data_IF_580149436124
#
_entry.id   IF_580149436124
#
_cell.length_a   1.000
_cell.length_b   1.000
_cell.length_c   1.000
_cell.angle_alpha   90.00
_cell.angle_beta   90.00
_cell.angle_gamma   90.00
#
_symmetry.space_group_name_H-M   'P 1'
#
loop_
_entity.id
_entity.type
_entity.pdbx_description
1 polymer ?
#
# COMPACT_ATOMS: atom_id res chain seq x y z
N UNK A 1 13.31 -16.61 8.58
CA UNK A 1 13.45 -16.55 6.92
C UNK A 1 14.64 -16.98 6.74
N UNK A 2 15.56 -17.85 6.19
CA UNK A 2 16.27 -17.69 5.41
C UNK A 2 16.47 -17.54 3.72
N UNK A 3 16.79 -16.06 3.65
CA UNK A 3 16.26 -15.61 2.11
C UNK A 3 17.44 -16.31 1.38
N UNK A 4 18.50 -16.62 1.87
CA UNK A 4 19.42 -16.69 0.95
C UNK A 4 19.66 -18.32 0.24
N UNK A 5 19.57 -19.36 1.84
CA UNK A 5 19.24 -20.54 1.29
C UNK A 5 17.93 -21.36 1.08
N UNK A 6 17.59 -20.55 1.55
CA UNK A 6 15.87 -21.43 1.53
C UNK A 6 15.47 -21.43 -0.22
N UNK A 7 14.39 -22.13 -0.48
CA UNK A 7 13.81 -22.66 -1.51
C UNK A 7 12.51 -21.63 -1.71
N UNK A 8 12.07 -21.30 -2.95
CA UNK A 8 11.29 -20.07 -3.07
C UNK A 8 10.04 -20.50 -2.31
N UNK A 9 9.84 -21.91 -2.52
CA UNK A 9 8.39 -22.47 -1.62
C UNK A 9 8.61 -22.42 -0.72
N UNK A 10 9.56 -22.57 0.14
CA UNK A 10 9.55 -22.18 2.06
C UNK A 10 9.38 -20.98 1.62
N UNK A 11 9.85 -19.73 1.09
CA UNK A 11 9.58 -18.22 1.38
C UNK A 11 8.51 -17.73 1.19
N UNK A 12 7.84 -18.11 0.35
CA UNK A 12 6.27 -18.00 -0.22
C UNK A 12 5.60 -18.68 1.44
N UNK A 13 5.92 -20.32 1.35
CA UNK A 13 4.93 -20.97 2.61
C UNK A 13 5.27 -20.47 4.16
N UNK A 14 6.15 -19.67 4.50
CA UNK A 14 6.73 -19.47 5.56
C UNK A 14 5.55 -18.58 6.80
N UNK A 15 5.14 -18.74 7.97
CA UNK A 15 4.46 -18.82 8.76
C UNK A 15 4.94 -16.93 8.82
N UNK A 16 3.27 -15.93 8.96
CA UNK A 16 3.46 -14.70 9.24
C UNK A 16 4.40 -13.91 10.00
N UNK A 17 4.92 -14.77 11.27
CA UNK A 17 5.92 -14.16 12.24
C UNK A 17 7.20 -14.81 11.89
N UNK A 18 7.63 -15.51 11.07
CA UNK A 18 9.11 -15.87 10.77
C UNK A 18 9.47 -14.82 9.30
N UNK A 19 8.28 -14.15 8.49
CA UNK A 19 8.32 -13.35 7.63
C UNK A 19 8.75 -12.32 8.23
N UNK A 20 9.14 -11.73 9.86
CA UNK A 20 8.95 -10.53 10.29
C UNK A 20 10.76 -10.22 10.40
N UNK A 21 11.88 -11.51 10.16
CA UNK A 21 13.05 -11.81 10.51
C UNK A 21 13.49 -12.65 9.30
N UNK A 22 14.83 -11.71 8.80
CA UNK A 22 15.26 -12.89 7.96
C UNK A 22 17.11 -12.99 8.76
N UNK A 23 17.54 -13.83 8.14
CA UNK A 23 19.35 -14.49 8.67
C UNK A 23 19.57 -13.75 7.25
N UNK A 24 20.89 -13.14 7.71
CA UNK A 24 21.64 -12.54 6.83
C UNK A 24 22.70 -13.65 6.22
N UNK A 25 23.86 -13.44 5.12
CA UNK A 25 24.82 -13.93 5.17
C UNK A 25 25.59 -14.50 6.03
N UNK A 26 26.01 -13.70 6.82
CA UNK A 26 27.15 -13.44 7.97
C UNK A 26 25.97 -14.44 9.48
N UNK A 27 24.72 -15.00 9.33
CA UNK A 27 24.33 -15.61 10.25
C UNK A 27 23.36 -14.79 11.16
N UNK A 28 24.02 -13.17 10.95
CA UNK A 28 22.95 -12.61 12.06
C UNK A 28 21.22 -12.22 11.47
N UNK A 29 20.44 -12.33 12.48
CA UNK A 29 19.09 -11.84 12.68
C UNK A 29 18.62 -10.56 12.35
N UNK A 30 18.31 -9.96 10.94
CA UNK A 30 17.58 -9.10 10.97
C UNK A 30 16.37 -8.64 10.94
N UNK A 31 15.51 -7.32 11.13
CA UNK A 31 14.32 -7.01 10.80
C UNK A 31 13.63 -6.88 9.53
N UNK A 32 12.91 -7.38 9.10
CA UNK A 32 12.54 -7.26 7.62
C UNK A 32 11.82 -5.64 7.10
N UNK A 33 11.89 -5.13 6.17
CA UNK A 33 10.99 -4.14 5.58
C UNK A 33 9.58 -4.48 6.10
N UNK A 34 8.74 -5.58 5.81
CA UNK A 34 7.55 -5.74 6.96
C UNK A 34 7.64 -5.45 8.00
N UNK A 35 8.49 -6.27 8.59
CA UNK A 35 8.51 -5.75 10.15
C UNK A 35 8.19 -4.28 10.47
N UNK A 36 9.39 -3.51 10.02
CA UNK A 36 9.26 -2.19 10.09
C UNK A 36 8.10 -1.15 9.55
N UNK A 37 7.54 -1.58 8.27
CA UNK A 37 6.21 -1.88 7.62
C UNK A 37 5.03 -1.76 9.34
N UNK A 38 4.95 -2.61 9.84
CA UNK A 38 3.86 -3.23 10.83
C UNK A 38 4.32 -2.03 12.19
N UNK A 39 5.27 -1.91 12.76
CA UNK A 39 5.81 -1.25 13.41
C UNK A 39 5.39 0.42 13.13
N UNK A 40 5.26 0.94 11.90
CA UNK A 40 5.10 2.37 11.06
C UNK A 40 3.61 2.55 11.70
N UNK A 41 2.80 1.22 11.26
CA UNK A 41 1.41 1.62 11.28
C UNK A 41 1.05 1.55 12.91
N UNK A 42 1.60 0.37 13.73
CA UNK A 42 1.19 0.01 15.25
C UNK A 42 1.45 1.41 15.74
N UNK A 43 2.61 2.28 15.58
CA UNK A 43 2.79 3.39 16.23
C UNK A 43 2.06 4.53 15.98
N UNK A 44 2.40 4.61 14.68
CA UNK A 44 0.57 5.91 14.21
C UNK A 44 -0.78 5.83 14.76
N UNK A 45 -0.78 4.50 14.69
CA UNK A 45 -2.46 4.82 15.22
C UNK A 45 -2.25 4.24 16.89
N UNK A 46 -1.21 3.94 17.44
CA UNK A 46 -0.84 4.19 19.01
C UNK A 46 -0.78 5.58 19.14
N UNK A 47 -0.13 6.35 18.55
CA UNK A 47 -0.27 7.89 18.68
C UNK A 47 -1.85 8.78 18.35
N UNK A 48 -2.72 8.39 17.37
CA UNK A 48 -3.86 8.40 17.97
C UNK A 48 -4.70 8.33 18.94
N UNK A 49 -4.27 6.87 19.16
CA UNK A 49 -5.45 6.66 20.27
C UNK A 49 -4.72 7.50 21.34
N UNK A 50 -3.52 7.64 21.83
CA UNK A 50 -2.90 8.15 23.15
C UNK A 50 -3.22 9.51 22.75
N UNK A 51 -3.10 10.65 21.70
CA UNK A 51 -3.96 11.51 21.56
C UNK A 51 -5.44 11.87 22.04
N UNK A 52 -6.29 10.90 22.03
CA UNK A 52 -7.12 10.94 22.52
C UNK A 52 -7.80 10.44 23.73
N UNK A 53 -6.91 10.01 24.21
CA UNK A 53 -6.81 9.75 26.07
C UNK A 53 -6.48 10.10 26.26
N UNK A 54 -5.30 10.89 26.30
CA UNK A 54 -4.39 11.77 26.87
C UNK A 54 -4.82 12.95 26.70
N UNK A 55 -5.30 13.44 25.88
CA UNK A 55 -5.99 15.03 25.57
C UNK A 55 -4.37 15.69 24.53
N UNK A 56 -3.34 15.00 24.39
CA UNK A 56 -2.22 15.29 23.27
C UNK A 56 -2.81 16.00 22.34
N UNK A 57 -2.43 17.52 22.43
CA UNK A 57 -3.31 18.20 20.76
C UNK A 57 -2.02 17.80 19.69
N UNK A 58 -1.96 16.46 19.99
CA UNK A 58 -0.84 16.08 18.39
C UNK A 58 -1.57 15.97 17.59
N UNK A 59 -1.99 15.15 17.28
CA UNK A 59 -3.40 14.35 16.28
C UNK A 59 -4.61 14.16 16.65
N UNK A 60 -5.25 15.26 15.90
CA UNK A 60 -6.88 15.18 16.01
C UNK A 60 -7.53 14.83 14.98
N UNK A 61 -8.36 13.92 14.74
CA UNK A 61 -9.42 13.27 14.02
C UNK A 61 -8.80 12.13 13.36
N UNK A 62 -8.68 12.23 12.17
CA UNK A 62 -8.93 10.87 11.47
C UNK A 62 -8.00 10.84 10.43
N UNK A 63 -7.22 9.16 9.54
CA UNK A 63 -7.04 8.82 8.66
C UNK A 63 -6.99 9.41 7.70
N UNK A 64 -8.06 10.17 7.09
CA UNK A 64 -8.22 10.60 6.57
C UNK A 64 -8.49 12.46 6.08
N UNK A 65 -8.62 12.69 6.89
CA UNK A 65 -8.62 14.15 7.68
C UNK A 65 -7.94 13.99 9.07
N UNK A 66 -6.98 14.39 9.70
CA UNK A 66 -6.22 15.15 10.32
C UNK A 66 -5.85 16.71 11.00
N UNK A 67 -5.26 16.48 11.95
CA UNK A 67 -4.39 18.25 12.62
C UNK A 67 -3.42 17.58 13.12
N UNK A 68 -1.78 17.66 12.43
CA UNK A 68 -1.25 17.60 13.25
C UNK A 68 -0.18 18.66 13.62
N UNK A 69 -0.16 18.74 14.91
CA UNK A 69 0.15 19.84 15.83
C UNK A 69 -0.46 21.34 15.21
N UNK A 70 -1.51 21.06 14.72
CA UNK A 70 -2.27 22.27 14.49
C UNK A 70 -2.53 22.85 13.24
N UNK A 71 -1.62 21.54 11.96
CA UNK A 71 -1.86 21.75 10.54
C UNK A 71 -2.73 20.66 10.32
N UNK A 72 -3.55 21.51 9.30
CA UNK A 72 -4.44 20.37 8.86
C UNK A 72 -3.66 19.04 7.75
N UNK A 73 -4.04 18.15 7.63
CA UNK A 73 -3.48 17.08 6.18
C UNK A 73 -4.93 16.52 6.48
N UNK A 74 -5.23 16.78 4.73
CA UNK A 74 -6.61 16.01 4.51
C UNK A 74 -6.11 15.22 3.16
N UNK A 75 -6.63 14.53 3.12
CA UNK A 75 -5.99 13.07 1.83
C UNK A 75 -6.58 13.64 0.54
N UNK A 76 -5.61 13.76 -0.08
CA UNK A 76 -5.95 14.14 -1.94
C UNK A 76 -7.60 14.14 -2.09
N UNK A 77 -7.99 12.60 -1.93
CA UNK A 77 -9.25 12.32 -2.62
C UNK A 77 -10.45 13.18 -1.92
N UNK A 78 -10.51 13.13 -0.81
CA UNK A 78 -11.24 13.40 0.35
C UNK A 78 -11.19 15.34 -0.07
N UNK A 79 -10.12 15.57 -0.46
CA UNK A 79 -10.45 17.32 -1.03
C UNK A 79 -10.83 17.66 -2.06
N UNK A 80 -10.94 16.57 -3.00
CA UNK A 80 -11.48 16.41 -4.30
C UNK A 80 -13.42 15.99 -4.08
N UNK A 81 -13.37 15.22 -3.27
CA UNK A 81 -15.11 15.00 -2.45
C UNK A 81 -15.87 16.24 -2.03
N UNK A 82 -14.70 17.03 -0.96
CA UNK A 82 -15.18 18.29 -0.50
C UNK A 82 -15.85 19.17 -1.78
N UNK A 83 -14.70 19.06 -2.77
CA UNK A 83 -14.75 20.56 -3.90
C UNK A 83 -15.87 19.96 -4.85
N UNK A 84 -15.88 18.75 -5.12
CA UNK A 84 -17.51 18.03 -6.03
C UNK A 84 -18.22 18.49 -5.38
N UNK A 85 -18.40 18.48 -3.47
CA UNK A 85 -19.77 18.69 -2.98
C UNK A 85 -20.04 20.22 -3.13
N UNK A 86 -19.05 20.88 -2.32
CA UNK A 86 -19.33 22.04 -2.30
C UNK A 86 -19.00 23.14 -2.90
N UNK A 87 -18.02 23.19 -3.82
CA UNK A 87 -17.99 23.66 -5.37
C UNK A 87 -16.74 24.87 -4.98
N UNK A 88 -16.50 24.79 -3.73
CA UNK A 88 -15.74 25.34 -2.79
C UNK A 88 -14.58 25.42 -2.45
N UNK A 89 -12.99 25.48 -2.45
CA UNK A 89 -12.16 25.52 -1.58
C UNK A 89 -11.94 26.54 -0.31
N UNK A 90 -12.14 25.63 0.59
CA UNK A 90 -11.49 26.35 2.22
C UNK A 90 -10.18 26.42 1.83
N UNK A 91 -9.43 27.12 2.26
CA UNK A 91 -7.92 27.80 2.24
C UNK A 91 -7.20 26.57 3.18
N UNK A 92 -7.58 25.42 4.06
CA UNK A 92 -7.20 24.86 5.03
C UNK A 92 -6.97 23.75 4.47
N UNK A 93 -8.34 23.14 3.87
CA UNK A 93 -8.19 22.02 2.90
C UNK A 93 -7.14 21.99 2.14
N UNK A 94 -6.84 23.20 1.18
CA UNK A 94 -5.86 23.11 -0.40
C UNK A 94 -4.84 23.34 0.57
N UNK A 95 -4.22 23.55 1.67
CA UNK A 95 -2.33 23.60 2.57
C UNK A 95 -2.28 22.11 3.12
N UNK A 96 -3.48 21.29 3.52
CA UNK A 96 -3.47 20.30 4.08
C UNK A 96 -3.13 19.29 2.57
N UNK A 97 -3.97 19.40 1.98
CA UNK A 97 -3.65 18.55 0.42
C UNK A 97 -2.53 18.55 0.11
N UNK A 98 -2.06 19.72 0.08
CA UNK A 98 -1.24 20.05 -0.96
C UNK A 98 0.25 19.29 -0.46
N UNK A 99 0.16 20.01 1.26
CA UNK A 99 1.06 19.49 1.64
C UNK A 99 1.85 17.50 2.24
N UNK A 100 0.46 17.26 1.87
CA UNK A 100 0.43 15.67 1.77
C UNK A 100 0.83 14.97 0.46
N UNK A 101 0.54 15.67 -1.14
CA UNK A 101 0.71 15.58 -2.03
C UNK A 101 2.35 15.92 -2.10
N UNK A 102 2.87 16.57 -2.00
CA UNK A 102 4.03 17.22 -1.62
C UNK A 102 5.17 15.80 -1.34
N UNK A 103 5.13 15.74 0.32
CA UNK A 103 5.15 14.46 0.78
C UNK A 103 5.41 13.65 0.05
N UNK A 104 4.15 12.84 -0.24
CA UNK A 104 4.02 11.28 -0.87
C UNK A 104 4.81 11.56 -2.60
N UNK A 105 5.16 12.66 -2.81
CA UNK A 105 5.80 13.11 -4.45
C UNK A 105 7.02 12.69 -3.65
N UNK A 106 7.63 12.97 -2.58
CA UNK A 106 9.33 12.65 -2.39
C UNK A 106 9.24 11.25 -1.60
N UNK A 107 8.36 10.54 -0.86
CA UNK A 107 8.48 9.26 -0.37
C UNK A 107 7.80 8.62 -1.13
N UNK A 108 6.57 8.52 -2.17
CA UNK A 108 6.18 7.58 -3.12
C UNK A 108 4.82 7.66 -2.50
N UNK A 109 4.26 7.88 -4.12
CA UNK A 109 2.85 8.17 -4.15
C UNK A 109 1.88 7.18 -3.08
N UNK A 110 2.15 5.79 -3.63
CA UNK A 110 1.14 4.72 -3.13
C UNK A 110 1.44 3.95 -1.61
N UNK A 111 2.99 4.84 -1.02
CA UNK A 111 3.39 4.58 0.12
C UNK A 111 2.56 4.71 1.48
N UNK A 112 1.50 5.23 1.48
CA UNK A 112 0.89 5.83 2.63
C UNK A 112 -0.08 4.18 2.62
N UNK A 113 -0.61 3.29 1.88
CA UNK A 113 -1.62 2.30 2.21
C UNK A 113 -0.31 0.87 2.52
N UNK A 114 0.72 1.25 2.36
CA UNK A 114 1.74 0.08 3.09
C UNK A 114 2.16 1.23 4.39
N UNK A 115 2.42 1.79 4.64
CA UNK A 115 3.36 2.50 5.77
C UNK A 115 2.51 3.15 7.19
N UNK A 116 0.94 3.61 6.71
CA UNK A 116 0.20 4.13 7.19
C UNK A 116 -0.82 3.61 7.44
N UNK A 117 -1.40 3.14 6.32
CA UNK A 117 -3.07 2.50 6.24
C UNK A 117 -3.40 1.22 7.17
N UNK A 118 -3.91 1.16 8.69
CA UNK A 118 -4.31 0.31 9.62
C UNK A 118 -5.26 -0.92 8.62
N UNK A 119 -6.21 -0.53 7.52
CA UNK A 119 -6.42 -1.44 6.80
C UNK A 119 -5.50 -2.10 5.90
N UNK A 120 -4.67 -1.56 5.45
CA UNK A 120 -3.54 -2.36 4.96
C UNK A 120 -2.81 -3.21 5.52
N UNK A 121 -3.22 -3.44 6.70
CA UNK A 121 -2.11 -4.30 7.70
C UNK A 121 -3.14 -5.50 8.07
N UNK A 122 -4.37 -5.12 7.69
CA UNK A 122 -5.46 -6.18 7.60
C UNK A 122 -5.60 -6.98 6.76
N UNK A 123 -5.84 -6.12 5.21
CA UNK A 123 -5.69 -6.94 4.17
C UNK A 123 -4.28 -8.01 3.80
N UNK A 124 -3.28 -7.15 4.76
CA UNK A 124 -2.35 -8.16 3.91
C UNK A 124 -2.30 -9.67 5.15
N UNK A 125 -3.05 -9.63 6.27
CA UNK A 125 -3.16 -10.91 7.13
C UNK A 125 -4.52 -11.68 6.10
N UNK A 126 -5.52 -10.80 5.71
CA UNK A 126 -6.40 -11.23 4.92
C UNK A 126 -5.73 -12.04 3.54
N UNK A 127 -4.92 -11.60 3.10
CA UNK A 127 -4.06 -11.92 1.68
C UNK A 127 -3.43 -13.25 2.13
N UNK A 128 -2.63 -13.43 2.96
CA UNK A 128 -2.53 -14.90 3.55
C UNK A 128 -3.29 -15.89 3.53
N UNK A 129 -4.56 -15.80 4.56
CA UNK A 129 -5.46 -16.67 4.47
C UNK A 129 -6.14 -17.10 3.48
N UNK A 130 -6.38 -15.82 2.60
CA UNK A 130 -7.06 -16.56 0.91
C UNK A 130 -5.95 -17.25 0.66
N UNK A 131 -4.40 -16.77 0.42
CA UNK A 131 -3.33 -17.78 0.01
C UNK A 131 -3.29 -19.14 0.48
N UNK A 132 -3.45 -19.43 1.68
CA UNK A 132 -3.70 -20.81 2.32
C UNK A 132 -4.76 -21.76 1.64
N UNK A 133 -6.30 -20.68 1.87
CA UNK A 133 -7.60 -21.45 0.93
C UNK A 133 -7.14 -21.79 -0.52
N UNK A 134 -6.44 -21.18 -1.17
CA UNK A 134 -6.51 -21.19 -2.42
C UNK A 134 -4.96 -22.47 -2.79
N UNK A 135 -4.27 -22.17 -1.77
CA UNK A 135 -3.30 -23.62 -2.25
C UNK A 135 -4.14 -24.83 -1.38
N UNK A 136 -4.87 -24.74 -0.17
CA UNK A 136 -5.57 -26.16 0.14
C UNK A 136 -6.79 -26.67 -0.94
N UNK A 137 -6.80 -25.65 -1.98
CA UNK A 137 -8.19 -25.75 -3.11
C UNK A 137 -9.74 -25.56 -2.86
N UNK A 138 -9.62 -25.06 -1.68
CA UNK A 138 -11.28 -24.39 -1.15
C UNK A 138 -11.74 -23.49 -1.74
N UNK A 139 -11.05 -22.74 -2.26
CA UNK A 139 -11.82 -21.55 -3.01
C UNK A 139 -11.09 -21.04 -4.42
N UNK A 140 -11.08 -20.69 -5.45
CA UNK A 140 -10.37 -20.24 -6.47
C UNK A 140 -10.08 -18.74 -6.72
N UNK A 141 -8.91 -18.55 -6.81
CA UNK A 141 -9.02 -16.65 -7.02
C UNK A 141 -9.38 -16.00 -8.52
N UNK A 142 -9.72 -15.42 -8.66
CA UNK A 142 -10.27 -14.62 -9.22
C UNK A 142 -9.86 -13.21 -9.21
N UNK A 143 -9.16 -13.19 -10.49
CA UNK A 143 -8.14 -11.93 -10.88
C UNK A 143 -9.03 -10.87 -11.59
N UNK A 144 -9.22 -9.56 -11.42
CA UNK A 144 -10.12 -8.83 -11.98
C UNK A 144 -8.97 -7.43 -12.82
N UNK A 145 -9.40 -6.55 -13.97
CA UNK A 145 -8.55 -5.99 -13.96
C UNK A 145 -8.41 -4.23 -13.10
N UNK A 146 -7.11 -4.26 -12.86
CA UNK A 146 -6.84 -3.09 -11.43
C UNK A 146 -7.22 -1.77 -12.05
N UNK A 147 -7.49 -1.86 -13.23
CA UNK A 147 -8.26 -0.39 -13.97
C UNK A 147 -9.35 -0.15 -13.59
N UNK A 148 -10.58 -1.17 -12.79
CA UNK A 148 -11.63 -1.06 -12.51
C UNK A 148 -11.78 -0.09 -11.23
N UNK A 149 -11.12 0.58 -10.70
CA UNK A 149 -10.48 1.54 -9.38
C UNK A 149 -10.72 2.70 -10.00
N UNK A 150 -10.39 2.90 -11.28
CA UNK A 150 -10.85 4.20 -11.80
C UNK A 150 -12.06 4.69 -12.29
N UNK A 151 -12.55 3.43 -12.42
CA UNK A 151 -14.62 4.25 -12.37
C UNK A 151 -15.18 4.15 -11.36
N UNK A 152 -14.29 3.31 -9.82
CA UNK A 152 -14.71 3.77 -9.08
C UNK A 152 -14.58 4.77 -8.12
N UNK A 153 -13.60 5.77 -8.40
CA UNK A 153 -12.89 6.50 -8.18
C UNK A 153 -13.97 8.08 -8.95
N UNK A 154 -14.35 7.65 -9.96
CA UNK A 154 -15.21 8.67 -11.07
C UNK A 154 -16.33 8.27 -10.44
N UNK A 155 -16.85 7.05 -10.10
CA UNK A 155 -18.15 6.98 -9.00
C UNK A 155 -18.45 7.79 -7.75
N UNK A 156 -17.82 7.45 -7.13
CA UNK A 156 -17.55 8.57 -5.67
C UNK A 156 -17.55 9.53 -5.87
N UNK A 157 -16.56 10.35 -6.60
CA UNK A 157 -16.98 11.59 -7.29
C UNK A 157 -18.42 12.37 -7.60
N UNK A 158 -18.54 11.41 -8.49
CA UNK A 158 -20.33 11.75 -9.18
C UNK A 158 -20.80 12.02 -8.15
N UNK A 159 -21.03 10.57 -7.43
CA UNK A 159 -22.05 10.63 -6.29
C UNK A 159 -21.45 11.76 -5.11
N UNK A 160 -20.16 12.04 -4.62
CA UNK A 160 -20.19 13.35 -3.69
C UNK A 160 -20.74 15.04 -4.65
N UNK A 161 -20.70 14.77 -6.27
CA UNK A 161 -21.48 16.09 -6.89
C UNK A 161 -22.29 15.99 -6.80
N UNK A 162 -23.56 14.96 -6.67
CA UNK A 162 -25.17 14.95 -6.86
C UNK A 162 -25.44 15.05 -5.87
N UNK A 163 -25.06 14.29 -4.39
CA UNK A 163 -25.46 13.93 -2.98
C UNK A 163 -25.22 15.28 -1.94
N UNK A 164 -24.23 15.57 -2.34
CA UNK A 164 -23.33 16.86 -1.39
C UNK A 164 -22.84 16.13 -0.10
N UNK A 165 -23.11 14.67 -0.33
CA UNK A 165 -22.42 14.35 0.98
C UNK A 165 -20.88 13.76 0.45
N UNK A 166 -20.06 13.26 1.65
CA UNK A 166 -18.73 12.74 0.87
C UNK A 166 -19.16 11.25 1.14
N UNK A 167 -19.71 10.38 0.44
CA UNK A 167 -20.18 9.34 0.09
C UNK A 167 -19.27 8.36 0.35
N UNK A 168 -17.36 8.39 0.20
CA UNK A 168 -16.50 7.49 0.49
C UNK A 168 -16.39 7.39 1.96
N UNK A 169 -16.33 8.42 2.30
CA UNK A 169 -16.17 8.46 3.95
C UNK A 169 -17.20 7.78 4.73
N UNK A 170 -18.56 7.68 4.46
CA UNK A 170 -19.44 6.41 4.90
C UNK A 170 -19.21 4.65 4.42
N UNK A 171 -18.47 4.97 3.46
CA UNK A 171 -18.01 3.11 3.48
C UNK A 171 -16.88 2.94 3.34
N UNK A 172 -15.93 3.69 3.72
CA UNK A 172 -14.74 3.65 3.99
C UNK A 172 -13.66 2.73 4.91
N UNK A 173 -13.17 1.47 4.92
CA UNK A 173 -13.00 0.74 6.09
C UNK A 173 -11.75 1.09 6.39
N UNK A 174 -10.79 2.18 5.89
CA UNK A 174 -10.13 2.65 6.39
C UNK A 174 -10.01 3.56 7.86
N UNK A 175 -11.63 4.70 7.65
CA UNK A 175 -12.57 5.28 8.67
C UNK A 175 -12.76 4.60 9.86
N UNK A 176 -13.08 3.49 9.21
CA UNK A 176 -14.00 2.49 10.28
C UNK A 176 -13.03 2.24 11.48
N UNK A 177 -11.42 1.82 10.69
CA UNK A 177 -10.69 1.20 11.60
C UNK A 177 -9.75 2.60 12.48
N UNK A 178 -9.29 2.97 11.54
CA UNK A 178 -8.93 4.87 12.09
C UNK A 178 -10.14 5.26 13.65
N UNK A 179 -11.42 5.54 13.42
CA UNK A 179 -12.28 5.48 14.21
C UNK A 179 -12.33 4.46 15.38
N UNK A 180 -12.73 2.79 14.59
CA UNK A 180 -12.68 2.41 15.51
C UNK A 180 -11.01 2.06 16.88
N UNK A 181 -9.87 2.55 16.26
CA UNK A 181 -8.63 2.29 17.40
C UNK A 181 -8.85 3.83 18.32
N UNK A 182 -9.38 4.70 17.85
CA UNK A 182 -9.12 6.06 18.56
C UNK A 182 -10.45 5.63 19.34
N UNK A 183 -11.84 5.40 18.95
CA UNK A 183 -12.74 5.81 20.05
C UNK A 183 -13.46 4.62 20.38
N UNK A 184 -13.00 3.66 19.95
CA UNK A 184 -13.08 1.81 20.32
C UNK A 184 -14.22 1.32 19.46
N UNK A 185 -14.97 0.62 20.15
CA UNK A 185 -16.17 -0.72 19.48
C UNK A 185 -17.05 0.01 18.61
N UNK A 186 -17.29 -0.15 17.35
CA UNK A 186 -18.48 0.29 16.91
C UNK A 186 -18.67 -0.35 15.61
N UNK A 187 -20.94 -0.54 15.48
CA UNK A 187 -21.45 -1.14 14.57
C UNK A 187 -20.45 -1.08 13.32
N UNK A 188 -19.94 -0.41 13.02
CA UNK A 188 -19.43 -0.15 11.53
C UNK A 188 -17.97 -1.05 11.63
N UNK A 189 -17.97 -1.63 12.54
CA UNK A 189 -17.17 -2.95 12.27
C UNK A 189 -17.25 -4.38 11.39
N UNK A 190 -18.82 -4.19 11.55
CA UNK A 190 -19.47 -5.55 10.60
C UNK A 190 -19.21 -5.15 9.61
N UNK A 191 -19.19 -3.79 8.72
CA UNK A 191 -18.79 -3.52 7.32
C UNK A 191 -17.28 -3.99 6.89
N UNK A 192 -16.00 -3.64 8.33
CA UNK A 192 -14.68 -4.12 7.59
C UNK A 192 -14.70 -5.20 7.59
N UNK A 193 -15.23 -6.18 8.35
CA UNK A 193 -15.70 -7.81 8.52
C UNK A 193 -15.76 -8.39 7.32
N UNK A 194 -17.06 -8.08 6.79
CA UNK A 194 -17.89 -8.20 5.54
C UNK A 194 -16.58 -8.00 4.26
N UNK A 195 -16.28 -6.86 3.94
CA UNK A 195 -15.11 -6.19 2.99
C UNK A 195 -13.99 -7.50 3.34
N UNK A 196 -13.48 -7.54 4.41
CA UNK A 196 -12.35 -8.28 4.59
C UNK A 196 -12.73 -9.87 3.98
N UNK A 197 -14.20 -10.27 4.27
CA UNK A 197 -14.64 -11.64 4.32
C UNK A 197 -14.75 -11.82 2.63
N UNK A 198 -15.09 -10.56 2.17
CA UNK A 198 -15.28 -10.99 0.95
C UNK A 198 -13.67 -11.21 -0.23
N UNK A 199 -12.51 -10.21 0.81
CA UNK A 199 -11.19 -10.35 0.47
C UNK A 199 -10.64 -12.14 0.76
N UNK A 200 -10.98 -12.46 1.37
CA UNK A 200 -10.11 -13.76 2.27
C UNK A 200 -11.08 -14.71 1.00
N UNK A 201 -12.11 -14.46 0.72
CA UNK A 201 -12.97 -15.97 -0.01
C UNK A 201 -12.60 -15.78 -1.57
N UNK A 202 -12.58 -14.45 -2.13
CA UNK A 202 -12.85 -14.15 -3.42
C UNK A 202 -11.68 -13.52 -4.04
N UNK A 203 -11.35 -12.32 -3.98
CA UNK A 203 -9.93 -11.85 -4.42
C UNK A 203 -9.15 -11.44 -3.10
N UNK A 204 -7.37 -11.66 -3.51
CA UNK A 204 -6.64 -11.08 -2.76
C UNK A 204 -6.83 -9.64 -2.61
N UNK A 205 -7.15 -8.92 -1.72
CA UNK A 205 -6.91 -7.54 -1.28
C UNK A 205 -7.45 -7.00 -2.36
N UNK A 206 -8.99 -7.69 -2.67
CA UNK A 206 -10.41 -6.68 -3.22
C UNK A 206 -10.41 -5.26 -3.09
N UNK A 207 -9.97 -4.96 -1.92
CA UNK A 207 -10.77 -3.35 -1.87
C UNK A 207 -9.82 -2.83 -1.84
N UNK A 208 -8.63 -2.95 -1.53
CA UNK A 208 -7.26 -1.92 -2.12
C UNK A 208 -7.09 -2.18 -3.46
N UNK A 209 -7.16 -2.80 -4.35
CA UNK A 209 -7.06 -3.29 -5.94
C UNK A 209 -7.75 -3.08 -6.65
N UNK A 210 -9.25 -3.18 -6.31
CA UNK A 210 -10.05 -2.17 -7.40
C UNK A 210 -11.31 -1.23 -6.98
N UNK A 211 -11.09 -1.00 -5.36
CA UNK A 211 -12.35 -0.17 -4.84
C UNK A 211 -11.92 0.71 -5.03
N UNK A 212 -10.99 1.06 -3.68
CA UNK A 212 -10.67 1.93 -2.97
C UNK A 212 -9.80 3.41 -3.93
N UNK A 213 -10.71 4.60 -3.35
CA UNK A 213 -10.22 5.70 -4.27
C UNK A 213 -9.07 6.62 -3.85
N UNK A 214 -8.90 6.45 -2.50
CA UNK A 214 -7.80 6.87 -2.16
C UNK A 214 -6.62 6.29 -2.82
N UNK A 215 -6.57 5.12 -2.49
CA UNK A 215 -5.20 4.08 -3.19
C UNK A 215 -4.94 4.88 -4.59
N UNK A 216 -6.20 4.69 -5.32
CA UNK A 216 -6.43 5.20 -6.75
C UNK A 216 -5.38 6.52 -7.14
N UNK A 217 -6.11 7.36 -6.11
CA UNK A 217 -5.42 9.00 -5.69
C UNK A 217 -3.55 8.86 -5.80
N UNK A 218 -3.44 8.08 -4.60
CA UNK A 218 -1.85 7.80 -4.76
C UNK A 218 -1.24 7.40 -5.68
N UNK A 219 -1.93 5.99 -6.61
CA UNK A 219 -1.59 5.64 -7.60
C UNK A 219 -1.38 6.41 -8.64
N UNK A 220 -1.85 7.59 -8.82
CA UNK A 220 -1.93 8.82 -10.12
C UNK A 220 -0.92 9.48 -9.51
N UNK A 221 -0.24 9.85 -8.15
CA UNK A 221 1.10 10.57 -7.83
C UNK A 221 1.88 9.79 -7.60
N UNK A 222 1.73 8.16 -7.46
CA UNK A 222 2.89 7.04 -7.60
C UNK A 222 3.71 7.33 -9.10
N UNK A 223 3.00 7.08 -10.09
CA UNK A 223 3.73 7.22 -11.39
C UNK A 223 4.76 8.65 -11.50
N UNK A 224 4.88 9.94 -10.82
CA UNK A 224 5.42 10.89 -10.99
C UNK A 224 6.28 10.93 -9.71
N UNK A 225 6.35 10.59 -8.62
CA UNK A 225 7.08 9.78 -7.51
C UNK A 225 8.28 9.74 -7.65
N UNK A 226 9.30 10.49 -6.86
CA UNK A 226 10.65 10.91 -7.06
C UNK A 226 11.31 9.04 -6.14
N UNK A 227 10.73 8.55 -5.53
CA UNK A 227 11.88 7.33 -4.99
C UNK A 227 10.67 6.26 -5.57
N UNK A 228 11.63 5.60 -6.11
CA UNK A 228 11.41 4.62 -6.88
C UNK A 228 12.33 3.01 -6.84
N UNK A 229 11.55 1.97 -7.02
CA UNK A 229 11.90 0.54 -6.73
C UNK A 229 13.14 0.64 -8.10
N UNK A 230 14.77 0.21 -8.07
CA UNK A 230 15.22 -0.11 -9.05
C UNK A 230 15.83 -1.45 -8.97
N UNK A 231 15.75 -2.11 -9.91
CA UNK A 231 16.24 -3.66 -9.95
C UNK A 231 17.26 -3.55 -11.16
N UNK A 232 18.17 -4.56 -10.47
CA UNK A 232 19.61 -5.15 -11.32
C UNK A 232 19.18 -6.21 -12.04
N UNK A 233 19.77 -5.96 -13.28
CA UNK A 233 19.54 -7.39 -13.82
C UNK A 233 21.01 -8.31 -13.89
N UNK A 234 21.61 -7.69 -13.74
CA UNK A 234 22.82 -8.52 -13.26
C UNK A 234 23.31 -9.61 -11.80
N UNK A 235 22.12 -8.97 -11.07
CA UNK A 235 22.41 -10.00 -9.70
C UNK A 235 21.18 -10.90 -10.22
N UNK A 236 20.21 -10.66 -10.80
CA UNK A 236 18.91 -11.40 -10.44
C UNK A 236 18.68 -13.03 -11.09
N UNK A 237 18.42 -14.14 -10.60
CA UNK A 237 18.72 -15.28 -10.68
C UNK A 237 17.48 -16.03 -11.93
N UNK A 238 16.69 -15.21 -11.66
CA UNK A 238 15.19 -14.91 -12.41
C UNK A 238 14.57 -16.06 -11.90
N UNK A 239 14.56 -16.69 -10.33
CA UNK A 239 13.65 -17.33 -9.07
C UNK A 239 12.39 -17.36 -9.23
N UNK A 240 11.84 -15.75 -9.83
CA UNK A 240 10.56 -15.54 -9.30
C UNK A 240 9.70 -15.42 -7.91
N UNK A 241 10.56 -16.01 -7.06
CA UNK A 241 9.79 -15.07 -5.80
C UNK A 241 9.54 -13.61 -5.65
N UNK A 242 9.57 -12.61 -5.92
CA UNK A 242 9.52 -11.67 -6.24
C UNK A 242 8.06 -11.59 -6.74
N UNK A 243 7.83 -11.99 -7.77
CA UNK A 243 6.35 -11.77 -8.53
C UNK A 243 5.35 -12.72 -7.47
N UNK A 244 5.65 -14.01 -6.85
CA UNK A 244 4.50 -14.41 -5.55
C UNK A 244 4.51 -13.89 -4.82
N UNK A 245 5.56 -12.99 -4.31
CA UNK A 245 5.75 -12.69 -3.36
C UNK A 245 4.55 -11.02 -3.31
N UNK A 246 4.40 -10.34 -4.71
CA UNK A 246 3.85 -9.12 -4.96
C UNK A 246 2.66 -9.04 -4.82
N UNK A 247 1.77 -8.33 -3.95
CA UNK A 247 0.43 -8.64 -4.50
C UNK A 247 -0.40 -8.10 -5.54
N UNK A 248 0.44 -7.03 -6.46
CA UNK A 248 0.64 -6.46 -7.28
C UNK A 248 1.57 -6.92 -8.66
N UNK A 249 1.42 -8.55 -9.12
CA UNK A 249 2.36 -8.83 -9.79
C UNK A 249 2.39 -8.67 -11.07
N UNK A 250 1.52 -7.78 -11.78
CA UNK A 250 2.17 -7.19 -12.94
C UNK A 250 2.41 -5.67 -12.59
N UNK A 251 2.76 -5.22 -12.04
CA UNK A 251 4.38 -4.32 -11.79
C UNK A 251 5.80 -4.40 -11.62
N UNK A 252 5.91 -6.10 -11.45
CA UNK A 252 6.79 -6.63 -11.79
C UNK A 252 6.76 -7.95 -13.14
N UNK A 253 6.41 -7.53 -13.96
CA UNK A 253 6.00 -8.63 -14.82
C UNK A 253 7.08 -8.14 -15.79
N UNK A 254 7.53 -7.22 -15.53
CA UNK A 254 9.21 -7.26 -16.51
C UNK A 254 10.18 -8.02 -15.83
N UNK A 255 10.53 -8.32 -14.98
CA UNK A 255 11.42 -9.12 -14.59
C UNK A 255 11.48 -10.85 -15.42
N UNK A 256 10.10 -11.23 -15.95
CA UNK A 256 10.07 -12.61 -16.89
C UNK A 256 11.35 -12.69 -17.45
N UNK A 257 11.38 -13.80 -17.66
CA UNK A 257 13.09 -13.87 -18.72
C UNK A 257 12.24 -13.67 -20.41
N UNK A 258 11.05 -13.51 -20.89
CA UNK A 258 10.47 -13.24 -21.44
C UNK A 258 10.99 -11.72 -22.39
N UNK A 259 11.45 -10.76 -21.48
CA UNK A 259 11.87 -9.90 -21.74
C UNK A 259 13.29 -9.51 -21.71
N UNK A 260 14.31 -10.56 -21.62
CA UNK A 260 15.95 -10.54 -21.49
C UNK A 260 15.98 -10.00 -22.75
N UNK A 261 15.74 -10.60 -23.64
CA UNK A 261 16.50 -10.10 -25.19
C UNK A 261 16.42 -8.74 -25.48
N UNK A 262 15.39 -7.87 -25.21
CA UNK A 262 14.39 -7.00 -25.99
C UNK A 262 15.57 -5.98 -24.31
N UNK A 263 15.82 -5.82 -23.63
CA UNK A 263 16.67 -5.47 -22.42
C UNK A 263 18.41 -5.30 -23.27
N UNK A 264 18.53 -6.67 -23.47
CA UNK A 264 20.00 -6.65 -23.51
C UNK A 264 20.36 -5.60 -24.99
N UNK A 265 19.19 -5.95 -26.07
CA UNK A 265 19.39 -5.54 -27.11
C UNK A 265 19.57 -3.52 -27.02
N UNK A 266 18.86 -3.09 -25.91
CA UNK A 266 18.56 -2.00 -25.28
C UNK A 266 19.78 -1.50 -24.72
N UNK A 267 20.43 -2.39 -24.26
CA UNK A 267 22.22 -1.91 -23.21
C UNK A 267 21.52 -1.89 -21.89
N UNK A 268 20.38 -2.02 -21.30
CA UNK A 268 19.38 -1.86 -20.03
C UNK A 268 20.41 -2.68 -19.11
N UNK A 269 20.92 -2.55 -17.66
CA UNK A 269 21.39 -3.18 -16.76
C UNK A 269 20.34 -3.18 -15.65
N UNK A 270 20.14 -1.70 -15.73
CA UNK A 270 19.38 -1.47 -14.44
C UNK A 270 18.12 -0.89 -14.59
N UNK A 271 16.81 -1.44 -14.10
CA UNK A 271 15.35 -0.91 -14.54
C UNK A 271 14.68 -0.10 -12.89
N UNK A 272 13.98 0.85 -13.51
CA UNK A 272 12.89 1.68 -12.25
C UNK A 272 11.57 0.78 -12.68
N UNK A 273 10.67 0.41 -11.27
CA UNK A 273 9.45 0.12 -11.34
C UNK A 273 8.94 1.39 -12.04
N UNK A 274 8.44 1.71 -13.12
CA UNK A 274 7.73 2.75 -13.16
C UNK A 274 6.65 3.09 -12.93
N UNK A 275 5.55 1.91 -12.77
CA UNK A 275 4.22 1.51 -12.50
C UNK A 275 4.04 2.46 -11.23
N UNK A 276 2.51 3.10 -10.94
CA UNK A 276 2.16 3.73 -10.11
C UNK A 276 1.69 2.91 -9.28
N UNK A 277 1.25 1.76 -9.86
CA UNK A 277 0.74 0.86 -8.38
C UNK A 277 2.13 0.12 -7.27
N UNK A 278 3.44 0.75 -7.83
CA UNK A 278 3.77 -0.22 -6.59
C UNK A 278 3.61 0.77 -5.11
N UNK A 279 3.46 0.10 -4.11
CA UNK A 279 3.14 0.67 -3.29
C UNK A 279 4.55 0.65 -2.20
N UNK A 280 5.40 0.54 -2.85
CA UNK A 280 6.66 0.73 -1.97
C UNK A 280 6.88 -0.53 -0.33
N UNK A 281 6.41 -1.52 -0.58
CA UNK A 281 5.73 -2.15 0.78
C UNK A 281 7.29 -2.95 0.63
N UNK A 282 8.08 -2.72 0.19
CA UNK A 282 9.61 -3.96 0.12
C UNK A 282 9.36 -5.38 0.00
N UNK A 283 8.46 -5.78 0.13
CA UNK A 283 8.43 -7.39 0.20
C UNK A 283 9.36 -8.30 -1.37
N UNK A 284 9.51 -7.08 -2.43
CA UNK A 284 9.98 -8.09 -2.92
C UNK A 284 11.37 -8.38 -2.60
N UNK A 285 12.16 -7.06 -1.72
CA UNK A 285 13.41 -6.75 -0.89
C UNK A 285 13.84 -7.98 0.10
N UNK A 286 12.28 -8.46 0.59
CA UNK A 286 12.20 -9.16 1.83
C UNK A 286 12.45 -10.81 1.38
N UNK A 287 12.38 -11.27 0.21
CA UNK A 287 12.21 -12.71 -0.80
C UNK A 287 13.01 -12.59 -1.42
N UNK A 288 14.39 -11.74 -1.94
CA UNK A 288 15.22 -11.52 -2.87
C UNK A 288 16.39 -12.46 -1.87
N UNK A 289 16.60 -13.73 -3.09
CA UNK A 289 17.72 -14.05 -2.78
C UNK A 289 19.40 -13.29 -2.59
N UNK A 290 19.38 -12.91 -4.05
CA UNK A 290 20.50 -12.23 -4.58
C UNK A 290 20.51 -10.70 -4.41
N UNK A 291 19.96 -10.03 -3.41
CA UNK A 291 19.98 -8.78 -3.57
C UNK A 291 19.75 -7.82 -4.43
N UNK A 292 18.90 -8.19 -5.60
CA UNK A 292 18.41 -7.58 -6.82
C UNK A 292 18.06 -6.24 -6.72
N UNK A 293 17.37 -5.52 -5.48
CA UNK A 293 16.37 -4.88 -5.16
C UNK A 293 17.34 -3.64 -4.86
N UNK A 294 17.24 -2.14 -5.05
CA UNK A 294 17.84 -0.87 -4.53
C UNK A 294 16.47 -0.03 -4.65
N UNK A 295 16.43 1.20 -3.51
CA UNK A 295 15.89 2.03 -3.79
C UNK A 295 16.44 3.17 -4.62
N UNK A 296 15.86 4.06 -5.46
CA UNK A 296 16.38 4.98 -6.05
C UNK A 296 16.01 6.56 -5.93
N UNK A 297 16.41 7.44 -6.07
CA UNK A 297 15.99 8.32 -6.18
C UNK A 297 16.52 9.22 -7.33
N UNK A 298 15.14 9.12 -8.28
CA UNK A 298 15.05 10.01 -9.55
C UNK A 298 15.53 11.67 -9.36
N UNK A 299 15.82 12.15 -8.14
CA UNK A 299 16.30 13.61 -8.04
C UNK A 299 17.64 13.59 -8.65
N UNK A 300 18.44 12.27 -8.49
CA UNK A 300 19.91 12.14 -8.47
C UNK A 300 20.22 12.41 -9.84
N UNK A 301 19.19 12.02 -10.98
CA UNK A 301 19.70 12.26 -12.35
C UNK A 301 19.48 13.53 -13.25
N UNK A 302 18.58 14.49 -11.91
CA UNK A 302 17.89 15.86 -12.93
C UNK A 302 18.89 16.76 -12.24
N UNK A 303 20.45 16.69 -11.59
CA UNK A 303 21.01 17.98 -10.96
C UNK A 303 22.58 17.01 -11.91
#
# INVERSE_FOLDING_TARGET
>A
MDRYNGSVRELINAPLLSTLYYKTQAGKFRLTLRAWRWLSIIIINLLFFLSFHIDLQMLEGTLNGSRLFGFHLIDPFTALEIFAAEHHFHTNVIIGSVTLIVFYFLVGGKAYCSWVCPYGLLSEIGERIHQILVRKKIIKEHKFTPNVRFVFWAIFLAAAAIDGYLVFEVLNPIGYISRAITYGWSLALVWVLVVLTIEIFYSRRAWCKYVCPVGTTYNMLGWVSMTKVKWDMNKCDHCGACLNACFEDHVLEFIKPKYDKERKEKGVETQLVVNGDCTLCGRCFDVCHTDAYNYDFRLKDMV
#
